data_IF_970422632517
#
_entry.id   IF_970422632517
#
_cell.length_a   1.000
_cell.length_b   1.000
_cell.length_c   1.000
_cell.angle_alpha   90.00
_cell.angle_beta   90.00
_cell.angle_gamma   90.00
#
_symmetry.space_group_name_H-M   'P 1'
#
loop_
_entity.id
_entity.type
_entity.pdbx_description
1 polymer ?
#
# COMPACT_ATOMS: atom_id res chain seq x y z
N UNK A 1 -2.40 1.21 -17.51
CA UNK A 1 -3.14 1.80 -16.58
C UNK A 1 -2.55 1.58 -15.22
N UNK A 2 -1.71 1.46 -13.97
CA UNK A 2 -1.64 0.45 -13.19
C UNK A 2 -1.50 1.70 -12.02
N UNK A 3 -1.93 1.65 -11.09
CA UNK A 3 -1.87 2.48 -9.53
C UNK A 3 -0.91 1.52 -8.64
N UNK A 4 -0.56 2.10 -8.06
CA UNK A 4 0.46 1.93 -6.98
C UNK A 4 -0.31 2.40 -5.09
N UNK A 5 -1.05 1.46 -4.63
CA UNK A 5 -1.51 1.90 -3.64
C UNK A 5 -0.54 1.77 -2.22
N UNK A 6 -0.58 2.57 -1.41
CA UNK A 6 0.65 2.45 0.04
C UNK A 6 -0.30 2.11 1.02
N UNK A 7 0.23 0.91 1.75
CA UNK A 7 -0.31 0.39 2.83
C UNK A 7 0.66 0.67 3.65
N UNK A 8 0.22 1.64 4.74
CA UNK A 8 1.44 2.15 6.13
C UNK A 8 1.11 0.78 7.15
N UNK A 9 2.05 0.35 8.12
CA UNK A 9 1.91 -0.41 8.93
C UNK A 9 3.08 -0.08 10.15
N UNK A 10 2.54 -0.18 11.65
CA UNK A 10 3.47 0.42 12.20
C UNK A 10 4.16 -0.39 11.99
N UNK A 11 5.92 -0.15 12.57
CA UNK A 11 7.13 -0.67 13.17
C UNK A 11 6.84 -1.51 14.06
N UNK A 12 5.75 -1.63 14.91
CA UNK A 12 5.66 -2.25 16.15
C UNK A 12 4.90 -3.97 15.93
N UNK A 13 4.20 -3.32 14.81
CA UNK A 13 3.25 -4.72 14.12
C UNK A 13 4.52 -6.34 14.05
N UNK A 14 5.59 -5.85 13.76
CA UNK A 14 6.48 -7.51 13.83
C UNK A 14 7.62 -6.81 14.93
N UNK A 15 8.65 -8.19 15.55
CA UNK A 15 9.34 -7.88 16.40
C UNK A 15 10.90 -8.31 15.49
N UNK A 16 10.39 -9.46 14.17
CA UNK A 16 12.07 -9.78 13.61
C UNK A 16 11.12 -10.06 12.34
N UNK A 17 12.35 -10.87 11.18
CA UNK A 17 12.02 -11.12 9.77
C UNK A 17 10.67 -11.89 9.64
N UNK A 18 11.08 -12.80 10.89
CA UNK A 18 10.05 -13.92 10.25
C UNK A 18 8.32 -13.48 10.61
N UNK A 19 8.09 -12.81 11.70
CA UNK A 19 6.79 -11.92 11.65
C UNK A 19 6.60 -11.01 10.43
N UNK A 20 7.73 -10.51 9.74
CA UNK A 20 7.40 -9.56 8.66
C UNK A 20 6.76 -10.55 7.29
N UNK A 21 7.49 -11.14 7.43
CA UNK A 21 7.31 -12.37 6.10
C UNK A 21 5.88 -12.83 6.77
N UNK A 22 5.41 -13.29 7.52
CA UNK A 22 3.96 -13.75 7.33
C UNK A 22 3.15 -12.02 7.66
N UNK A 23 3.48 -10.88 7.96
CA UNK A 23 2.83 -9.80 7.48
C UNK A 23 2.53 -10.26 6.57
N UNK A 24 3.61 -9.85 5.50
CA UNK A 24 3.65 -9.79 4.13
C UNK A 24 3.12 -10.19 3.03
N UNK A 25 3.01 -12.03 3.77
CA UNK A 25 1.94 -13.18 3.13
C UNK A 25 0.74 -12.22 3.51
N UNK A 26 0.24 -12.09 4.49
CA UNK A 26 -1.25 -11.90 4.84
C UNK A 26 -1.36 -10.84 4.11
N UNK A 27 -0.39 -10.06 3.85
CA UNK A 27 -1.27 -8.56 2.91
C UNK A 27 -1.26 -8.90 1.44
N UNK A 28 -0.14 -10.16 1.04
CA UNK A 28 -0.80 -10.64 -0.48
C UNK A 28 -1.98 -11.43 -0.21
N UNK A 29 -2.37 -12.65 0.73
CA UNK A 29 -3.34 -13.17 0.49
C UNK A 29 -4.89 -12.00 0.65
N UNK A 30 -4.80 -10.99 1.72
CA UNK A 30 -6.05 -10.15 1.70
C UNK A 30 -6.18 -9.12 0.24
N UNK A 31 -5.20 -8.80 -0.49
CA UNK A 31 -5.12 -8.15 -1.61
C UNK A 31 -5.56 -9.42 -3.17
N UNK A 32 -5.23 -10.35 -3.05
CA UNK A 32 -5.88 -11.47 -3.58
C UNK A 32 -5.65 -11.14 -5.25
N UNK A 33 -6.39 -11.30 -6.13
CA UNK A 33 -6.06 -11.20 -7.47
C UNK A 33 -6.23 -9.77 -8.16
N UNK A 34 -6.70 -9.05 -6.75
CA UNK A 34 -6.98 -7.03 -7.06
C UNK A 34 -5.73 -6.45 -6.97
N UNK A 35 -4.69 -7.18 -6.54
CA UNK A 35 -3.36 -6.40 -6.87
C UNK A 35 -2.23 -7.39 -6.32
N UNK A 36 -0.60 -6.79 -6.22
CA UNK A 36 0.26 -7.39 -5.53
C UNK A 36 1.24 -6.92 -4.96
N UNK A 37 1.82 -7.33 -3.91
CA UNK A 37 2.94 -6.30 -3.06
C UNK A 37 3.89 -6.27 -4.40
N UNK A 38 4.09 -5.23 -4.77
CA UNK A 38 5.48 -4.86 -5.25
C UNK A 38 6.70 -4.80 -4.46
N UNK A 39 6.88 -4.15 -3.38
CA UNK A 39 7.98 -3.69 -2.32
C UNK A 39 7.43 -3.06 -1.59
N UNK A 40 8.63 -3.43 -0.22
CA UNK A 40 8.03 -2.37 1.29
C UNK A 40 9.40 -1.58 1.30
N UNK A 41 8.97 -0.79 2.07
CA UNK A 41 9.64 0.31 2.98
C UNK A 41 9.80 0.72 4.26
N UNK A 42 10.64 0.29 5.05
CA UNK A 42 10.40 0.44 6.62
C UNK A 42 11.66 2.11 7.04
N UNK A 43 10.89 2.72 7.38
CA UNK A 43 11.19 4.17 7.81
C UNK A 43 10.39 4.63 8.54
N UNK A 44 11.48 5.64 9.60
CA UNK A 44 10.26 6.29 10.61
C UNK A 44 9.61 5.95 11.52
N UNK A 45 9.81 4.65 11.64
CA UNK A 45 8.76 3.57 12.70
C UNK A 45 7.54 2.96 12.54
N UNK A 46 7.32 3.03 10.76
CA UNK A 46 6.43 2.75 10.18
C UNK A 46 7.17 1.70 8.84
N UNK A 47 6.22 0.86 8.58
CA UNK A 47 6.60 0.07 7.19
C UNK A 47 5.55 0.07 6.20
N UNK A 48 5.65 0.84 5.33
CA UNK A 48 4.97 0.97 4.08
C UNK A 48 4.68 -0.33 2.87
N UNK A 49 4.05 -1.21 2.71
CA UNK A 49 4.32 -1.99 1.58
C UNK A 49 3.47 -1.30 0.79
N UNK A 50 4.29 -1.53 -0.68
CA UNK A 50 3.80 -1.10 -2.16
C UNK A 50 2.91 -1.66 -3.00
N UNK A 51 1.72 -1.25 -3.32
CA UNK A 51 1.11 -2.69 -3.66
C UNK A 51 0.04 -2.20 -5.16
N UNK A 52 0.75 -2.56 -6.15
CA UNK A 52 0.60 -2.41 -7.93
C UNK A 52 -0.72 -3.43 -8.08
N UNK A 53 -1.90 -2.32 -8.54
CA UNK A 53 -3.20 -2.61 -8.82
C UNK A 53 -3.56 -1.98 -10.16
N UNK A 54 -4.89 -2.51 -10.69
CA UNK A 54 -5.27 -1.99 -12.31
C UNK A 54 -6.56 -1.26 -11.77
N UNK A 55 -7.15 -1.94 -10.41
CA UNK A 55 -8.35 -1.52 -9.66
C UNK A 55 -8.58 -1.07 -8.50
N UNK A 56 -8.13 -0.06 -8.43
CA UNK A 56 -7.60 0.77 -6.64
C UNK A 56 -9.32 0.50 -5.90
N UNK A 57 -9.96 0.63 -6.51
CA UNK A 57 -11.04 0.43 -5.57
C UNK A 57 -11.18 -0.79 -5.07
N UNK A 58 -11.11 -2.14 -5.72
CA UNK A 58 -11.18 -3.11 -5.46
C UNK A 58 -9.92 -3.85 -4.71
N UNK A 59 -9.02 -3.30 -4.47
CA UNK A 59 -7.91 -3.06 -4.20
C UNK A 59 -7.90 -2.57 -2.61
N UNK A 60 -8.77 -1.42 -2.51
CA UNK A 60 -9.02 -0.73 -1.43
C UNK A 60 -10.20 -1.58 -0.45
N UNK A 61 -11.16 -1.92 -1.23
CA UNK A 61 -12.28 -2.68 -0.14
C UNK A 61 -11.39 -4.10 0.27
N UNK A 62 -10.67 -4.82 -0.62
CA UNK A 62 -10.26 -6.07 -0.40
C UNK A 62 -9.14 -5.79 0.87
N UNK A 63 -8.70 -4.83 0.93
CA UNK A 63 -7.44 -4.33 2.10
C UNK A 63 -8.53 -3.90 3.31
N UNK A 64 -8.96 -3.44 3.05
CA UNK A 64 -10.57 -2.49 4.03
C UNK A 64 -10.49 -3.80 5.24
N UNK A 65 -10.75 -4.92 5.30
CA UNK A 65 -11.39 -5.99 6.13
C UNK A 65 -9.66 -6.68 6.36
N UNK A 66 -8.59 -6.46 6.38
CA UNK A 66 -7.05 -6.96 7.10
C UNK A 66 -7.26 -6.88 8.05
N UNK A 67 -7.87 -6.41 8.74
CA UNK A 67 -7.66 -5.78 10.61
C UNK A 67 -6.88 -4.71 11.48
N UNK A 68 -6.85 -5.22 12.72
CA UNK A 68 -6.69 -4.45 13.55
C UNK A 68 -5.47 -3.84 13.99
N UNK A 69 -4.53 -3.45 13.07
CA UNK A 69 -3.14 -2.89 12.88
C UNK A 69 -4.15 -1.52 12.89
N UNK A 70 -3.17 -0.84 13.49
CA UNK A 70 -3.67 0.95 13.41
C UNK A 70 -3.29 1.31 12.14
N UNK A 71 -2.78 0.38 11.25
CA UNK A 71 -2.51 0.62 9.51
C UNK A 71 -3.60 1.18 8.90
N UNK A 72 -3.85 2.74 9.52
CA UNK A 72 -4.78 3.40 8.82
C UNK A 72 -4.78 4.83 9.03
N UNK A 73 -4.39 5.82 8.74
CA UNK A 73 -6.14 6.80 8.91
C UNK A 73 -6.37 7.27 7.57
N UNK A 74 -5.71 7.17 6.47
CA UNK A 74 -6.46 7.19 5.20
C UNK A 74 -5.57 6.52 4.30
N UNK A 75 -5.79 5.31 3.26
CA UNK A 75 -4.75 4.96 2.55
C UNK A 75 -4.30 6.51 1.36
N UNK A 76 -2.90 6.55 1.82
CA UNK A 76 -2.32 7.83 1.44
C UNK A 76 -2.41 8.17 -0.33
N UNK A 77 -2.34 7.56 -1.19
CA UNK A 77 -2.86 7.65 -2.44
C UNK A 77 -2.86 6.05 -3.07
N UNK A 78 -3.83 6.31 -4.08
CA UNK A 78 -3.55 5.14 -5.80
C UNK A 78 -2.56 6.33 -6.62
N UNK A 79 -1.20 6.36 -6.27
CA UNK A 79 0.10 6.77 -7.07
C UNK A 79 -0.55 6.04 -8.42
N UNK A 80 -1.19 6.90 -9.70
CA UNK A 80 -1.15 6.23 -11.05
C UNK A 80 0.14 6.49 -11.53
N UNK A 81 0.94 5.30 -12.14
CA UNK A 81 2.43 4.83 -13.20
C UNK A 81 1.83 5.68 -14.46
N UNK A 82 2.71 6.68 -14.62
CA UNK A 82 2.70 7.13 -16.28
C UNK A 82 4.36 6.02 -16.51
N UNK A 83 4.22 6.34 -18.14
CA UNK A 83 5.64 5.40 -18.44
C UNK A 83 7.15 6.02 -18.01
N UNK A 84 6.77 6.92 -17.66
CA UNK A 84 8.50 8.67 -16.83
C UNK A 84 8.53 8.44 -15.59
N UNK A 85 7.72 7.18 -14.65
CA UNK A 85 8.18 7.28 -13.40
C UNK A 85 7.65 8.34 -12.38
N UNK A 86 6.44 9.50 -13.49
CA UNK A 86 5.58 10.14 -12.48
C UNK A 86 4.57 9.39 -12.23
N UNK A 87 4.01 10.23 -10.90
CA UNK A 87 2.62 10.09 -10.11
C UNK A 87 1.60 10.68 -9.99
N UNK A 88 0.52 10.32 -9.86
CA UNK A 88 -0.49 10.94 -9.16
C UNK A 88 -1.27 10.82 -8.37
N UNK A 89 -1.92 11.62 -7.56
CA UNK A 89 -2.17 10.63 -6.35
C UNK A 89 -3.74 11.08 -6.13
N UNK A 90 -4.80 10.03 -6.43
CA UNK A 90 -6.03 9.93 -5.96
C UNK A 90 -5.98 9.90 -4.33
N UNK A 91 -6.82 10.72 -3.45
CA UNK A 91 -7.27 10.97 -2.63
C UNK A 91 -9.06 10.87 -2.64
N UNK A 92 -9.78 10.59 -1.59
CA UNK A 92 -11.30 10.54 -2.27
C UNK A 92 -12.06 11.93 -2.18
N UNK A 93 -10.98 12.35 -1.83
CA UNK A 93 -11.52 14.27 -1.36
C UNK A 93 -10.51 15.23 -2.41
N UNK A 94 -9.14 14.92 -2.99
CA UNK A 94 -8.83 15.49 -3.69
C UNK A 94 -7.89 14.89 -4.42
N UNK A 95 -7.23 15.54 -5.18
CA UNK A 95 -6.05 15.08 -6.24
C UNK A 95 -5.35 15.86 -6.53
N UNK A 96 -3.80 15.72 -5.98
CA UNK A 96 -2.38 16.34 -6.10
C UNK A 96 -1.63 15.47 -6.34
N UNK A 97 -0.51 16.47 -7.33
CA UNK A 97 0.10 15.90 -8.12
C UNK A 97 1.90 16.18 -7.35
N UNK A 98 2.58 15.00 -7.35
CA UNK A 98 3.90 15.20 -6.89
C UNK A 98 5.00 14.47 -7.37
N UNK A 99 6.16 14.24 -7.58
CA UNK A 99 7.23 13.94 -7.97
C UNK A 99 8.25 13.30 -6.60
N UNK A 100 8.27 11.54 -7.34
CA UNK A 100 9.05 10.91 -5.79
C UNK A 100 10.64 11.13 -6.59
N UNK A 101 11.42 11.41 -6.01
CA UNK A 101 13.10 11.74 -6.44
C UNK A 101 14.05 10.23 -6.04
#
# INVERSE_FOLDING_TARGET
>A
MEFLLVLPVPGSSYRDLDEFMVLEERVTAAIGETGKVDRHDAGAGETDFLILTKSPLAAYEALEGFGEFDARPELRAALLRNDNDDYEVFQREASFRFHIA
#
